data_IF_126496221220
#
_entry.id   IF_126496221220
#
_cell.length_a   1.000
_cell.length_b   1.000
_cell.length_c   1.000
_cell.angle_alpha   90.00
_cell.angle_beta   90.00
_cell.angle_gamma   90.00
#
_symmetry.space_group_name_H-M   'P 1'
#
loop_
_entity.id
_entity.type
_entity.pdbx_description
1 polymer ?
#
# COMPACT_ATOMS: atom_id res chain seq x y z
N UNK A 1 -17.05 -7.10 11.23
CA UNK A 1 -15.81 -6.14 12.01
C UNK A 1 -15.98 -4.81 12.38
N UNK A 2 -15.95 -5.19 14.04
CA UNK A 2 -16.56 -3.79 14.84
C UNK A 2 -15.68 -2.29 14.11
N UNK A 3 -16.14 -1.19 14.03
CA UNK A 3 -15.88 -0.26 13.58
C UNK A 3 -14.31 0.56 14.15
N UNK A 4 -14.50 0.37 15.44
CA UNK A 4 -13.48 0.33 15.93
C UNK A 4 -11.89 -0.53 15.85
N UNK A 5 -12.86 -1.81 15.39
CA UNK A 5 -11.11 -2.68 15.08
C UNK A 5 -10.06 -2.35 13.87
N UNK A 6 -10.93 -1.89 12.54
CA UNK A 6 -10.52 -1.08 11.79
C UNK A 6 -9.92 0.28 12.61
N UNK A 7 -10.61 0.71 13.03
CA UNK A 7 -9.71 2.10 13.29
C UNK A 7 -8.23 1.65 13.84
N UNK A 8 -8.35 0.63 14.92
CA UNK A 8 -6.84 0.42 15.62
C UNK A 8 -6.10 -0.33 14.63
N UNK A 9 -6.14 -0.88 13.58
CA UNK A 9 -5.75 -1.71 12.81
C UNK A 9 -4.96 -0.46 11.56
N UNK A 10 -5.81 0.42 11.53
CA UNK A 10 -5.12 1.64 10.84
C UNK A 10 -4.28 2.60 11.35
N UNK A 11 -4.49 2.76 12.91
CA UNK A 11 -3.66 3.13 13.58
C UNK A 11 -2.69 2.69 13.58
N UNK A 12 -2.44 1.54 14.06
CA UNK A 12 -1.32 0.29 14.26
C UNK A 12 -0.44 0.51 12.98
N UNK A 13 -0.68 0.31 12.08
CA UNK A 13 -0.70 0.47 10.47
C UNK A 13 0.30 1.67 10.27
N UNK A 14 -0.27 2.86 10.81
CA UNK A 14 0.26 4.26 10.48
C UNK A 14 1.29 4.51 11.63
N UNK A 15 1.31 4.05 12.92
CA UNK A 15 2.46 4.32 13.62
C UNK A 15 3.43 3.32 13.91
N UNK A 16 3.63 2.22 12.95
CA UNK A 16 4.60 1.16 12.19
C UNK A 16 4.74 1.92 11.17
N UNK A 17 4.33 2.65 10.34
CA UNK A 17 4.78 2.97 9.41
C UNK A 17 5.85 4.00 9.82
N UNK A 18 5.15 5.13 10.57
CA UNK A 18 6.16 6.13 11.21
C UNK A 18 7.18 5.67 11.93
N UNK A 19 7.08 4.90 13.18
CA UNK A 19 8.15 4.37 13.56
C UNK A 19 9.67 3.84 12.56
N UNK A 20 9.17 3.38 11.59
CA UNK A 20 9.62 2.26 10.81
C UNK A 20 10.66 2.98 9.54
N UNK A 21 9.62 4.29 9.16
CA UNK A 21 10.21 5.51 7.99
C UNK A 21 11.78 5.61 8.42
N UNK A 22 12.49 6.46 9.37
CA UNK A 22 13.05 7.16 10.25
C UNK A 22 14.44 5.94 10.07
N UNK A 23 13.94 4.89 10.54
CA UNK A 23 15.43 3.84 10.49
C UNK A 23 15.28 3.34 9.21
N UNK A 24 14.60 3.60 8.06
CA UNK A 24 15.33 3.02 7.12
C UNK A 24 15.82 4.06 6.16
N UNK A 25 15.91 5.48 6.89
CA UNK A 25 16.24 7.01 5.93
C UNK A 25 17.87 7.04 6.93
N UNK A 26 17.79 6.46 8.18
CA UNK A 26 19.35 6.56 9.04
C UNK A 26 20.26 4.83 7.97
N UNK A 27 19.46 3.87 7.60
CA UNK A 27 19.99 2.87 7.23
C UNK A 27 20.29 3.36 5.79
N UNK A 28 19.86 4.43 5.08
CA UNK A 28 20.78 4.71 3.99
C UNK A 28 21.44 5.73 3.57
N UNK A 29 22.33 6.30 5.38
CA UNK A 29 23.57 7.03 5.50
C UNK A 29 24.78 6.08 5.36
N UNK A 30 25.33 5.91 4.09
CA UNK A 30 26.41 5.39 4.13
C UNK A 30 27.59 5.90 4.70
N UNK A 31 28.44 5.28 5.45
CA UNK A 31 29.24 6.24 6.63
C UNK A 31 30.67 5.66 5.19
N UNK A 32 31.07 6.94 5.92
CA UNK A 32 32.86 7.26 4.79
C UNK A 32 32.31 7.43 3.37
N UNK A 33 31.81 7.80 3.28
CA UNK A 33 31.45 8.63 1.34
C UNK A 33 30.86 9.99 1.86
N UNK A 34 31.97 10.92 0.94
CA UNK A 34 31.34 12.34 0.88
C UNK A 34 29.92 12.53 0.98
N UNK A 35 28.99 13.15 1.51
CA UNK A 35 27.92 13.09 1.04
C UNK A 35 27.25 13.59 -0.19
N UNK A 36 26.58 13.89 -1.20
CA UNK A 36 26.84 15.05 -1.97
C UNK A 36 25.84 15.93 -1.69
N UNK A 37 26.65 17.18 -1.71
CA UNK A 37 26.17 18.48 -1.06
C UNK A 37 25.65 19.39 -1.78
N UNK A 38 25.40 19.28 -3.04
CA UNK A 38 24.76 19.69 -3.70
C UNK A 38 23.18 19.57 -3.81
N UNK A 39 22.19 20.62 -4.61
CA UNK A 39 20.60 19.93 -4.87
C UNK A 39 20.39 19.03 -6.03
N UNK A 40 20.26 17.98 -6.25
CA UNK A 40 19.55 16.69 -7.45
C UNK A 40 19.31 17.53 -8.16
N UNK A 41 20.20 17.53 -9.33
CA UNK A 41 20.09 17.97 -10.70
C UNK A 41 19.56 16.62 -11.82
N UNK A 42 18.36 17.31 -11.77
CA UNK A 42 17.28 16.50 -12.38
C UNK A 42 17.53 16.58 -13.79
N UNK A 43 18.37 17.77 -14.77
CA UNK A 43 18.67 17.46 -16.12
C UNK A 43 19.50 16.30 -16.26
N UNK A 44 20.07 15.43 -15.48
CA UNK A 44 20.76 14.07 -15.58
C UNK A 44 19.53 12.94 -15.72
N UNK A 45 20.05 11.96 -16.71
CA UNK A 45 19.00 11.46 -16.80
C UNK A 45 18.50 9.92 -15.92
N UNK A 46 19.72 10.01 -14.71
CA UNK A 46 20.19 9.11 -14.04
C UNK A 46 19.06 9.59 -12.89
N UNK A 47 19.33 10.97 -12.59
CA UNK A 47 18.27 11.27 -11.24
C UNK A 47 17.38 11.36 -11.60
N UNK A 48 16.63 11.88 -13.04
CA UNK A 48 15.68 11.76 -13.33
C UNK A 48 14.70 10.58 -13.32
N UNK A 49 15.45 9.31 -13.44
CA UNK A 49 14.97 8.17 -13.74
C UNK A 49 14.40 7.74 -12.13
N UNK A 50 15.62 8.03 -11.44
CA UNK A 50 15.91 7.30 -9.97
C UNK A 50 14.54 8.43 -8.85
N UNK A 51 14.38 9.55 -9.14
CA UNK A 51 13.34 10.39 -8.07
C UNK A 51 12.33 10.67 -8.58
N UNK A 52 12.00 10.19 -9.82
CA UNK A 52 10.74 10.74 -10.48
C UNK A 52 10.15 9.66 -11.17
N UNK A 53 10.44 9.15 -12.53
CA UNK A 53 10.23 7.79 -12.83
C UNK A 53 9.64 6.86 -12.13
N UNK A 54 11.13 6.21 -11.33
CA UNK A 54 10.85 4.91 -10.83
C UNK A 54 9.32 5.39 -9.87
N UNK A 55 9.43 6.15 -8.76
CA UNK A 55 8.04 6.39 -7.90
C UNK A 55 7.20 6.89 -8.71
N UNK A 56 6.59 7.20 -10.12
CA UNK A 56 5.54 7.47 -10.90
C UNK A 56 5.17 5.78 -11.34
N UNK A 57 5.91 5.32 -11.80
CA UNK A 57 6.01 3.91 -11.96
C UNK A 57 5.27 3.04 -11.10
N UNK A 58 5.75 3.42 -9.84
CA UNK A 58 5.30 2.75 -8.35
C UNK A 58 3.85 2.66 -8.20
N UNK A 59 3.34 4.17 -8.28
CA UNK A 59 2.00 4.60 -8.34
C UNK A 59 1.50 4.18 -9.40
N UNK A 60 1.51 3.66 -10.81
CA UNK A 60 0.74 3.43 -11.73
C UNK A 60 0.50 2.20 -11.41
N UNK A 61 1.55 1.41 -11.16
CA UNK A 61 1.44 0.17 -11.09
C UNK A 61 0.47 -0.17 -9.53
N UNK A 62 0.73 0.13 -8.50
CA UNK A 62 -0.19 0.38 -7.40
C UNK A 62 -1.82 0.52 -7.38
N UNK A 63 -2.02 1.26 -8.64
CA UNK A 63 -2.98 1.77 -8.61
C UNK A 63 -3.85 0.67 -9.99
N UNK A 64 -3.26 0.31 -10.70
CA UNK A 64 -3.68 -0.91 -11.03
C UNK A 64 -3.68 -2.18 -10.46
N UNK A 65 -3.08 -2.69 -9.62
CA UNK A 65 -3.72 -3.55 -8.51
C UNK A 65 -4.50 -3.45 -7.85
N UNK A 66 -4.77 -2.45 -7.24
CA UNK A 66 -5.89 -1.79 -6.14
C UNK A 66 -7.12 -2.01 -6.94
N UNK A 67 -7.81 -1.62 -7.75
CA UNK A 67 -8.31 -1.94 -8.75
C UNK A 67 -8.88 -3.52 -8.95
N UNK A 68 -8.27 -4.40 -8.98
CA UNK A 68 -8.11 -5.89 -9.28
C UNK A 68 -8.87 -6.40 -7.64
N UNK A 69 -7.94 -5.70 -6.72
CA UNK A 69 -8.42 -6.60 -5.89
C UNK A 69 -9.95 -6.00 -4.78
N UNK A 70 -10.02 -4.35 -5.00
CA UNK A 70 -11.80 -4.30 -5.25
C UNK A 70 -12.62 -5.09 -5.59
N UNK A 71 -12.17 -5.22 -6.84
CA UNK A 71 -13.48 -6.34 -8.07
C UNK A 71 -13.24 -7.93 -7.26
N UNK A 72 -12.27 -8.19 -7.28
CA UNK A 72 -12.52 -9.76 -6.25
C UNK A 72 -13.01 -9.73 -5.00
N UNK A 73 -12.81 -8.76 -4.14
CA UNK A 73 -13.76 -8.75 -3.07
C UNK A 73 -14.92 -8.61 -3.20
N UNK A 74 -15.42 -7.78 -3.67
CA UNK A 74 -17.19 -7.86 -4.53
C UNK A 74 -17.54 -8.58 -5.10
N UNK A 75 -17.05 -9.58 -5.85
CA UNK A 75 -17.51 -11.10 -6.25
C UNK A 75 -17.49 -11.96 -5.14
N UNK A 76 -16.76 -12.03 -4.16
CA UNK A 76 -16.86 -12.89 -3.34
C UNK A 76 -17.78 -12.43 -2.09
N UNK A 77 -17.64 -11.45 -1.49
CA UNK A 77 -18.87 -10.99 -0.84
C UNK A 77 -20.57 -11.33 -1.08
N UNK A 78 -20.45 -10.87 -2.69
CA UNK A 78 -21.86 -11.50 -3.56
C UNK A 78 -22.25 -13.11 -3.60
N UNK A 79 -20.74 -13.61 -3.84
CA UNK A 79 -21.26 -15.33 -3.70
C UNK A 79 -21.39 -15.60 -2.24
N UNK A 80 -20.65 -15.18 -1.23
CA UNK A 80 -21.13 -15.24 0.04
C UNK A 80 -22.82 -15.26 0.51
N UNK A 81 -23.06 -14.11 0.07
CA UNK A 81 -24.21 -14.00 0.04
C UNK A 81 -25.16 -14.44 -0.44
N UNK A 82 -24.95 -14.97 -1.55
CA UNK A 82 -25.96 -16.25 -2.33
C UNK A 82 -26.12 -17.40 -1.47
N UNK A 83 -25.09 -17.73 -1.27
CA UNK A 83 -24.93 -19.27 -0.07
C UNK A 83 -25.30 -19.02 0.59
N UNK A 84 -25.43 -17.98 1.46
CA UNK A 84 -26.31 -17.39 2.76
C UNK A 84 -27.60 -17.51 2.64
N UNK A 85 -28.28 -17.42 1.33
CA UNK A 85 -29.85 -16.79 1.05
C UNK A 85 -30.43 -18.13 0.83
N UNK A 86 -29.30 -19.21 0.06
CA UNK A 86 -29.52 -20.38 0.18
C UNK A 86 -29.72 -21.14 1.24
N UNK A 87 -29.18 -21.71 1.83
CA UNK A 87 -29.22 -22.08 3.25
C UNK A 87 -30.44 -21.79 4.07
N UNK A 88 -30.59 -20.24 4.41
CA UNK A 88 -31.94 -19.45 4.92
C UNK A 88 -33.11 -20.29 4.08
N UNK A 89 -33.06 -20.51 2.94
CA UNK A 89 -34.40 -21.17 2.38
C UNK A 89 -34.30 -22.63 2.68
N UNK A 90 -33.44 -23.01 2.43
CA UNK A 90 -33.67 -24.65 3.23
C UNK A 90 -33.73 -25.16 4.43
N UNK A 91 -33.18 -24.09 5.24
CA UNK A 91 -33.72 -24.37 6.81
C UNK A 91 -34.67 -23.53 7.36
N UNK A 92 -35.52 -23.29 6.16
CA UNK A 92 -37.15 -22.32 6.42
C UNK A 92 -38.58 -23.36 5.66
N UNK A 93 -37.73 -24.41 5.58
CA UNK A 93 -39.18 -25.30 5.01
C UNK A 93 -38.94 -26.69 5.68
#
# INVERSE_FOLDING_TARGET
>A
MPLILKTIERITLIFGLSYFLPLLSYAQNQPGLPKPTGPVDLSEDSNLVIYVIIPVIIIILFLIFRKKIIRVKEEKRERFRKKMEERRKESGD
#
